data_IF_275525184664
#
_entry.id   IF_275525184664
#
_cell.length_a   1.000
_cell.length_b   1.000
_cell.length_c   1.000
_cell.angle_alpha   90.00
_cell.angle_beta   90.00
_cell.angle_gamma   90.00
#
_symmetry.space_group_name_H-M   'P 1'
#
loop_
_entity.id
_entity.type
_entity.pdbx_description
1 polymer ?
#
# COMPACT_ATOMS: atom_id res chain seq x y z
N UNK A 1 10.80 4.03 -11.41
CA UNK A 1 9.68 3.41 -10.70
C UNK A 1 8.66 2.64 -11.81
N UNK A 2 8.00 1.61 -11.68
CA UNK A 2 7.40 0.39 -13.22
C UNK A 2 5.83 1.16 -13.15
N UNK A 3 5.35 0.67 -13.91
CA UNK A 3 4.08 1.18 -14.08
C UNK A 3 3.44 -0.01 -13.47
N UNK A 4 1.19 0.67 -13.65
CA UNK A 4 0.91 -0.17 -12.99
C UNK A 4 1.00 -1.51 -13.38
N UNK A 5 1.38 -1.69 -14.49
CA UNK A 5 0.84 -3.11 -15.34
C UNK A 5 1.77 -4.46 -14.82
N UNK A 6 3.61 -3.51 -14.81
CA UNK A 6 4.63 -4.06 -14.57
C UNK A 6 4.55 -4.52 -12.69
N UNK A 7 3.59 -3.41 -12.05
CA UNK A 7 3.29 -4.32 -10.83
C UNK A 7 2.43 -5.24 -10.66
N UNK A 8 1.49 -4.99 -11.50
CA UNK A 8 0.43 -5.98 -11.16
C UNK A 8 1.61 -7.36 -11.83
N UNK A 9 2.04 -7.46 -12.35
CA UNK A 9 2.72 -8.50 -13.55
C UNK A 9 3.70 -9.25 -12.57
N UNK A 10 4.52 -8.69 -11.39
CA UNK A 10 5.35 -8.46 -10.76
C UNK A 10 5.03 -9.48 -9.36
N UNK A 11 3.70 -8.61 -9.02
CA UNK A 11 2.36 -9.42 -8.25
C UNK A 11 2.45 -10.90 -8.15
N UNK A 12 1.86 -10.76 -9.71
CA UNK A 12 1.21 -12.11 -10.13
C UNK A 12 2.14 -13.22 -9.95
N UNK A 13 3.61 -12.84 -10.72
CA UNK A 13 4.93 -13.95 -10.62
C UNK A 13 5.40 -14.48 -8.83
N UNK A 14 5.23 -13.41 -7.90
CA UNK A 14 5.00 -13.40 -6.34
C UNK A 14 3.90 -14.65 -5.73
N UNK A 15 2.85 -13.79 -6.41
CA UNK A 15 1.66 -14.93 -5.88
C UNK A 15 1.90 -16.57 -6.29
N UNK A 16 2.10 -17.11 -7.89
CA UNK A 16 2.60 -17.98 -8.17
C UNK A 16 3.84 -18.54 -7.46
N UNK A 17 4.65 -18.47 -7.17
CA UNK A 17 5.77 -18.51 -6.69
C UNK A 17 5.64 -18.90 -4.95
N UNK A 18 4.96 -17.80 -3.92
CA UNK A 18 4.09 -18.52 -3.13
C UNK A 18 3.60 -19.81 -2.81
N UNK A 19 2.47 -19.81 -3.96
CA UNK A 19 1.59 -21.00 -3.86
C UNK A 19 2.51 -22.17 -4.20
N UNK A 20 3.11 -21.90 -5.25
CA UNK A 20 4.46 -23.47 -5.48
C UNK A 20 4.92 -23.88 -4.72
N UNK A 21 5.35 -23.01 -3.73
CA UNK A 21 6.27 -23.42 -2.15
C UNK A 21 5.76 -23.85 -1.59
N UNK A 22 4.11 -23.99 -1.61
CA UNK A 22 3.34 -24.46 -0.38
C UNK A 22 2.65 -25.66 -0.51
N UNK A 23 2.60 -26.12 -1.72
CA UNK A 23 2.00 -27.55 -2.80
C UNK A 23 3.33 -28.20 -2.82
N UNK A 24 4.37 -27.69 -2.24
CA UNK A 24 5.72 -28.85 -2.45
C UNK A 24 5.96 -29.19 -1.19
N UNK A 25 5.56 -28.36 -0.56
CA UNK A 25 5.48 -28.89 1.44
C UNK A 25 4.90 -29.69 1.85
N UNK A 26 3.76 -30.49 1.26
CA UNK A 26 3.14 -30.79 1.72
C UNK A 26 2.95 -32.28 1.10
N UNK A 27 3.51 -32.20 -0.03
CA UNK A 27 3.72 -33.61 -0.88
C UNK A 27 5.32 -33.72 -1.20
N UNK A 28 5.49 -34.82 -0.56
CA UNK A 28 6.95 -35.72 -0.25
C UNK A 28 7.85 -35.33 0.65
N UNK A 29 8.48 -36.46 1.14
CA UNK A 29 9.60 -36.75 1.91
C UNK A 29 10.78 -36.57 0.92
N UNK A 30 11.69 -35.57 0.99
CA UNK A 30 12.57 -36.01 0.30
C UNK A 30 13.90 -34.81 1.38
N UNK A 31 14.79 -35.39 2.01
CA UNK A 31 15.87 -35.55 2.92
C UNK A 31 16.72 -35.63 2.26
N UNK A 32 16.88 -34.49 0.93
CA UNK A 32 18.71 -34.25 0.79
C UNK A 32 18.32 -33.19 -0.45
N UNK A 33 19.04 -32.19 0.02
CA UNK A 33 19.08 -30.81 -1.09
C UNK A 33 18.67 -29.61 -0.27
N UNK A 34 18.62 -28.83 1.08
CA UNK A 34 17.78 -27.94 1.37
C UNK A 34 18.44 -26.61 0.96
N UNK A 35 19.87 -26.34 0.92
CA UNK A 35 20.65 -25.48 0.60
C UNK A 35 20.47 -24.96 -1.04
N UNK A 36 20.43 -25.79 -2.05
CA UNK A 36 20.21 -25.67 -3.50
C UNK A 36 18.76 -25.11 -3.75
N UNK A 37 17.55 -25.44 -2.88
CA UNK A 37 16.25 -25.31 -2.73
C UNK A 37 15.89 -23.68 -2.27
N UNK A 38 16.74 -24.02 -1.53
CA UNK A 38 16.85 -22.14 -1.04
C UNK A 38 17.31 -21.29 -1.71
N UNK A 39 18.78 -21.64 -2.39
CA UNK A 39 19.09 -20.48 -3.43
C UNK A 39 18.19 -20.44 -4.57
N UNK A 40 17.41 -21.48 -4.97
CA UNK A 40 16.63 -21.42 -6.26
C UNK A 40 15.31 -20.42 -5.91
N UNK A 41 14.98 -20.76 -4.75
CA UNK A 41 13.88 -19.93 -4.11
C UNK A 41 13.91 -18.00 -4.27
N UNK A 42 15.24 -17.97 -4.07
CA UNK A 42 15.86 -16.96 -3.98
C UNK A 42 15.87 -16.06 -5.17
N UNK A 43 15.96 -16.72 -6.46
CA UNK A 43 16.60 -16.51 -7.58
C UNK A 43 15.31 -16.16 -8.14
N UNK A 44 14.30 -16.88 -8.07
CA UNK A 44 12.94 -16.91 -8.60
C UNK A 44 12.62 -15.53 -7.52
N UNK A 45 12.53 -15.31 -6.21
CA UNK A 45 11.80 -14.25 -5.84
C UNK A 45 12.76 -13.33 -6.61
N UNK A 46 13.64 -13.15 -6.72
CA UNK A 46 14.35 -11.73 -7.43
C UNK A 46 13.62 -11.71 -9.26
N UNK A 47 13.54 -12.69 -9.77
CA UNK A 47 12.91 -12.49 -10.75
C UNK A 47 11.39 -11.81 -10.84
N UNK A 48 10.40 -12.32 -9.84
CA UNK A 48 9.30 -11.23 -9.67
C UNK A 48 9.55 -9.87 -9.62
N UNK A 49 10.49 -9.15 -9.21
CA UNK A 49 10.92 -8.12 -9.53
C UNK A 49 10.60 -7.10 -7.74
N UNK A 50 9.32 -7.78 -7.31
CA UNK A 50 8.85 -7.65 -6.42
C UNK A 50 9.25 -6.55 -5.29
N UNK A 51 10.30 -7.47 -4.78
CA UNK A 51 11.28 -6.70 -3.23
C UNK A 51 12.03 -5.59 -4.06
N UNK A 52 12.86 -5.23 -5.65
CA UNK A 52 13.14 -4.45 -6.07
C UNK A 52 12.20 -3.29 -6.35
N UNK A 53 10.81 -3.41 -6.34
CA UNK A 53 9.60 -2.40 -6.56
C UNK A 53 9.63 -2.02 -4.95
N UNK A 54 9.69 -3.01 -3.77
CA UNK A 54 9.83 -2.25 -2.65
C UNK A 54 10.80 -1.32 -1.95
N UNK A 55 11.89 -1.75 -2.48
CA UNK A 55 13.18 -1.18 -1.90
C UNK A 55 12.96 0.41 -3.12
N UNK A 56 12.71 0.56 -3.95
CA UNK A 56 12.87 2.08 -4.81
C UNK A 56 11.35 2.34 -4.33
N UNK A 57 10.77 2.13 -3.71
CA UNK A 57 9.41 3.15 -3.10
C UNK A 57 10.20 3.67 -1.42
N UNK A 58 10.49 2.51 -1.02
CA UNK A 58 11.16 2.73 0.70
C UNK A 58 11.85 4.40 0.35
N UNK A 59 13.23 3.59 -0.63
CA UNK A 59 14.33 4.72 -0.86
C UNK A 59 13.62 5.72 -1.60
N UNK A 60 12.89 5.97 -2.32
CA UNK A 60 11.82 6.99 -2.34
C UNK A 60 11.82 7.82 -1.59
N UNK A 61 10.89 7.68 -0.59
CA UNK A 61 10.05 8.18 0.66
C UNK A 61 11.14 8.28 1.29
N UNK A 62 12.38 7.94 1.64
CA UNK A 62 13.74 7.99 2.72
C UNK A 62 14.06 9.42 2.25
N UNK A 63 14.74 9.21 0.49
CA UNK A 63 15.23 10.96 -0.21
C UNK A 63 14.27 12.04 -0.10
N UNK A 64 13.06 11.43 0.07
CA UNK A 64 12.07 13.00 0.86
C UNK A 64 12.02 13.42 2.09
N UNK A 65 11.99 12.41 3.04
CA UNK A 65 12.82 12.19 4.16
C UNK A 65 13.80 13.47 4.56
N UNK A 66 14.88 12.82 4.29
CA UNK A 66 16.40 13.43 3.89
C UNK A 66 16.23 14.58 3.59
N UNK A 67 15.66 15.14 2.31
CA UNK A 67 15.81 16.47 2.04
C UNK A 67 14.84 17.41 2.65
N UNK A 68 13.94 16.69 3.56
CA UNK A 68 13.21 17.79 4.37
C UNK A 68 13.40 18.33 5.82
N UNK A 69 13.84 17.05 6.07
CA UNK A 69 14.24 17.12 7.70
C UNK A 69 15.95 17.34 7.89
N UNK A 70 17.05 17.11 7.05
CA UNK A 70 18.38 16.94 6.93
C UNK A 70 18.93 18.32 6.32
N UNK A 71 18.07 18.28 5.22
CA UNK A 71 18.75 19.59 4.32
C UNK A 71 17.88 20.70 4.48
N UNK A 72 16.53 20.17 5.13
CA UNK A 72 15.74 21.78 5.18
C UNK A 72 15.07 22.30 3.57
N UNK A 73 15.05 21.51 2.57
CA UNK A 73 14.00 21.82 1.72
C UNK A 73 13.11 21.64 1.41
N UNK A 74 11.86 22.25 0.51
CA UNK A 74 10.78 21.89 -0.07
C UNK A 74 11.09 20.53 -1.01
N UNK A 75 9.99 19.98 -1.43
CA UNK A 75 10.54 18.65 -2.44
C UNK A 75 8.66 18.74 -3.04
N UNK A 76 8.92 18.92 -4.01
CA UNK A 76 7.27 18.49 -5.02
C UNK A 76 7.70 16.84 -5.75
N UNK A 77 7.00 16.37 -5.31
CA UNK A 77 6.37 14.73 -5.84
C UNK A 77 5.70 14.66 -6.71
N UNK A 78 5.93 13.94 -7.95
CA UNK A 78 4.58 13.81 -8.79
C UNK A 78 5.10 12.42 -9.71
N UNK A 79 4.42 12.07 -9.94
CA UNK A 79 4.56 10.58 -11.41
C UNK A 79 3.30 11.59 -12.80
N UNK A 80 3.29 10.32 -13.44
CA UNK A 80 2.56 10.73 -14.75
C UNK A 80 0.83 11.36 -14.05
N UNK A 81 0.21 10.75 -13.44
CA UNK A 81 -1.20 11.08 -13.02
C UNK A 81 -1.07 11.85 -11.59
N UNK A 82 -0.30 11.46 -10.73
CA UNK A 82 -0.20 12.03 -9.54
C UNK A 82 -1.09 11.22 -8.54
N UNK A 83 -1.81 9.92 -8.61
CA UNK A 83 -2.65 9.53 -8.07
C UNK A 83 -2.06 7.91 -7.63
N UNK A 84 -1.27 7.50 -8.14
CA UNK A 84 -0.47 6.41 -7.87
C UNK A 84 0.92 6.26 -7.31
N UNK A 85 2.00 6.30 -7.66
CA UNK A 85 3.12 6.71 -7.28
C UNK A 85 3.30 7.60 -6.50
N UNK A 86 2.92 8.43 -6.54
CA UNK A 86 2.50 9.71 -5.77
C UNK A 86 2.70 10.14 -4.47
N UNK A 87 1.18 9.19 -4.08
CA UNK A 87 0.53 9.22 -2.90
C UNK A 87 1.07 7.97 -2.65
N UNK A 88 2.15 7.15 -3.14
CA UNK A 88 2.54 5.63 -1.96
C UNK A 88 4.28 6.82 -1.49
N UNK A 89 4.91 7.13 -1.97
CA UNK A 89 6.13 8.05 -1.95
C UNK A 89 5.53 8.83 -0.91
N UNK A 90 4.64 10.00 -0.50
CA UNK A 90 4.44 11.01 -0.21
C UNK A 90 3.60 10.35 1.51
N UNK A 91 3.00 9.47 1.24
CA UNK A 91 2.51 8.57 2.60
C UNK A 91 3.39 7.94 3.12
N UNK A 92 4.46 6.85 2.10
CA UNK A 92 5.38 6.54 3.24
C UNK A 92 6.59 7.97 3.63
N UNK A 93 6.90 8.67 3.47
CA UNK A 93 7.57 9.66 3.86
C UNK A 93 6.70 10.47 4.90
N UNK A 94 5.51 10.91 5.16
CA UNK A 94 4.77 11.60 6.16
C UNK A 94 4.64 10.07 7.35
N UNK A 95 4.45 9.00 7.15
CA UNK A 95 4.60 7.88 7.92
C UNK A 95 6.18 7.74 8.79
N UNK A 96 7.04 8.26 8.18
CA UNK A 96 8.64 8.43 8.22
C UNK A 96 8.75 9.38 9.24
N UNK A 97 8.30 10.67 8.63
CA UNK A 97 8.44 12.38 9.61
C UNK A 97 7.87 12.45 10.65
N UNK A 98 6.26 11.83 10.74
CA UNK A 98 5.36 12.50 11.51
C UNK A 98 5.04 11.10 12.76
N UNK A 99 5.47 11.34 13.91
CA UNK A 99 4.75 9.72 14.85
C UNK A 99 3.45 10.20 14.85
N UNK A 100 2.83 11.51 14.52
CA UNK A 100 1.26 11.52 14.40
C UNK A 100 0.93 10.21 13.37
N UNK A 101 0.90 9.77 12.22
CA UNK A 101 0.99 8.74 11.52
C UNK A 101 0.99 7.52 11.77
N UNK A 102 1.52 7.32 12.91
CA UNK A 102 2.19 6.01 13.32
C UNK A 102 0.96 5.70 14.52
N UNK A 103 0.08 6.64 14.80
CA UNK A 103 -1.02 6.13 15.99
C UNK A 103 -2.40 5.50 15.11
N UNK A 104 -3.27 4.81 15.60
CA UNK A 104 -4.61 4.05 14.71
C UNK A 104 -5.17 5.71 14.43
N UNK A 105 -4.83 6.45 15.10
CA UNK A 105 -6.13 7.76 14.28
C UNK A 105 -5.07 8.48 13.03
N UNK A 106 -3.93 8.88 13.01
CA UNK A 106 -3.43 9.61 12.37
C UNK A 106 -2.98 8.33 10.93
N UNK A 107 -2.84 6.89 11.40
CA UNK A 107 -2.69 6.60 10.13
C UNK A 107 -4.46 6.14 9.02
N UNK A 108 -5.36 6.01 10.57
CA UNK A 108 -6.52 6.42 9.79
C UNK A 108 -6.77 7.44 8.53
N UNK A 109 -6.19 8.92 9.23
CA UNK A 109 -6.48 10.11 8.74
C UNK A 109 -5.36 9.95 7.80
N UNK A 110 -3.86 9.69 7.54
CA UNK A 110 -2.94 9.10 6.49
C UNK A 110 -3.58 8.65 4.92
N UNK A 111 -4.66 7.51 5.40
CA UNK A 111 -5.64 6.98 4.56
C UNK A 111 -6.51 7.53 3.46
N UNK A 112 -7.04 8.09 4.98
CA UNK A 112 -8.43 9.13 4.17
C UNK A 112 -8.06 10.11 3.15
N UNK A 113 -6.87 10.89 3.65
CA UNK A 113 -5.82 11.74 3.09
C UNK A 113 -5.46 11.46 1.88
N UNK A 114 -4.11 11.12 2.02
CA UNK A 114 -3.48 10.78 0.78
C UNK A 114 -3.71 9.96 -0.04
N UNK A 115 -4.88 8.86 0.26
CA UNK A 115 -4.69 7.85 -0.52
C UNK A 115 -7.07 8.30 -1.37
N UNK A 116 -7.85 8.16 -0.47
CA UNK A 116 -8.85 8.42 -0.57
C UNK A 116 -9.40 10.11 -0.98
N UNK A 117 -9.02 10.94 -0.36
CA UNK A 117 -9.63 12.11 -0.92
C UNK A 117 -9.02 12.81 -2.19
N UNK A 118 -7.14 12.54 -2.20
CA UNK A 118 -6.84 12.62 -2.89
C UNK A 118 -6.91 12.12 -4.19
N UNK A 119 -7.90 10.88 -4.36
CA UNK A 119 -8.39 10.10 -5.68
C UNK A 119 -7.34 8.99 -6.32
N UNK A 120 -6.67 8.64 -5.18
CA UNK A 120 -6.41 7.01 -5.93
C UNK A 120 -7.50 6.00 -6.61
N UNK A 121 -7.43 6.19 -7.29
CA UNK A 121 -8.84 5.35 -8.29
C UNK A 121 -9.19 3.75 -7.31
N UNK A 122 -9.15 3.26 -6.24
CA UNK A 122 -9.63 2.21 -5.30
C UNK A 122 -10.16 1.17 -6.17
N UNK A 123 -11.59 2.16 -6.91
CA UNK A 123 -12.35 0.84 -8.07
C UNK A 123 -11.75 0.17 -8.71
N UNK A 124 -11.18 1.14 -9.95
CA UNK A 124 -10.38 0.54 -10.67
C UNK A 124 -9.13 -0.27 -10.69
N UNK A 125 -8.37 0.15 -9.47
CA UNK A 125 -7.10 -0.81 -9.01
C UNK A 125 -7.48 -2.38 -8.51
N UNK A 126 -8.04 -1.96 -7.58
CA UNK A 126 -8.60 -3.23 -6.84
C UNK A 126 -9.83 -4.01 -7.97
N UNK A 127 -10.35 -3.64 -9.14
CA UNK A 127 -11.80 -4.46 -9.93
C UNK A 127 -12.80 -4.94 -8.91
N UNK A 128 -13.17 -5.05 -8.02
CA UNK A 128 -14.23 -4.78 -7.25
C UNK A 128 -15.81 -4.54 -8.38
N UNK A 129 -15.30 -3.27 -8.89
CA UNK A 129 -16.70 -2.81 -9.85
C UNK A 129 -16.57 -3.38 -11.12
N UNK A 130 -17.21 -3.46 -12.11
CA UNK A 130 -17.22 -3.70 -13.26
C UNK A 130 -16.09 -2.78 -13.90
N UNK A 131 -14.80 -3.09 -14.67
CA UNK A 131 -14.64 -2.00 -15.77
C UNK A 131 -13.45 -2.64 -16.18
N UNK A 132 -12.40 -1.53 -16.94
CA UNK A 132 -11.83 -2.17 -17.28
C UNK A 132 -10.69 -2.64 -16.58
N UNK A 133 -10.45 -4.12 -16.80
CA UNK A 133 -9.12 -4.69 -15.96
C UNK A 133 -7.93 -4.59 -16.48
N UNK A 134 -7.44 -3.70 -17.29
CA UNK A 134 -6.38 -3.35 -17.73
C UNK A 134 -5.38 -2.25 -16.70
N UNK A 135 -6.77 -1.86 -15.99
CA UNK A 135 -6.52 -0.69 -14.96
C UNK A 135 -6.09 -1.02 -13.46
N UNK A 136 -6.60 -2.68 -13.40
CA UNK A 136 -6.22 -3.01 -11.88
C UNK A 136 -4.67 -3.58 -11.34
N UNK A 137 -4.12 -2.86 -10.35
CA UNK A 137 -2.95 -3.11 -9.85
C UNK A 137 -2.86 -2.99 -8.46
N UNK A 138 -1.86 -3.75 -8.03
CA UNK A 138 -2.17 -3.72 -6.34
C UNK A 138 -0.98 -2.61 -5.52
N UNK A 139 -1.62 -1.62 -6.12
CA UNK A 139 -0.81 -0.07 -5.68
C UNK A 139 -0.55 -0.14 -4.03
N UNK A 140 -2.27 0.17 -3.73
CA UNK A 140 -2.05 0.31 -2.33
C UNK A 140 -1.69 -0.81 -1.13
N UNK A 141 -1.99 -2.07 -1.71
CA UNK A 141 -1.09 -3.29 -1.38
C UNK A 141 0.05 -3.25 -1.17
N UNK A 142 0.68 -2.77 -2.31
CA UNK A 142 2.50 -2.51 -2.39
C UNK A 142 2.77 -1.52 -1.54
N UNK A 143 2.29 -0.37 -1.20
CA UNK A 143 2.38 0.74 0.06
C UNK A 143 2.02 -0.11 1.41
N UNK A 144 0.91 -0.99 1.82
CA UNK A 144 1.04 -1.69 2.78
C UNK A 144 1.97 -2.40 3.17
N UNK A 145 2.80 -3.34 2.09
CA UNK A 145 3.90 -4.23 2.28
C UNK A 145 5.14 -3.12 2.72
N UNK A 146 5.32 -1.99 2.16
CA UNK A 146 6.07 -0.94 2.28
C UNK A 146 6.08 -0.75 3.97
N UNK A 147 5.11 -0.40 4.45
CA UNK A 147 4.12 0.11 5.66
C UNK A 147 4.86 -1.07 6.85
N UNK A 148 4.82 -2.34 6.07
CA UNK A 148 5.31 -3.74 7.36
C UNK A 148 6.55 -3.68 7.43
N UNK A 149 7.21 -3.54 6.62
CA UNK A 149 9.16 -3.75 6.47
C UNK A 149 9.18 -2.18 7.58
N UNK A 150 8.72 -0.82 7.33
CA UNK A 150 8.87 0.55 8.35
C UNK A 150 8.08 -0.42 9.86
N UNK A 151 6.93 -1.05 9.90
CA UNK A 151 6.64 -1.52 11.28
C UNK A 151 7.62 -2.22 11.92
N UNK A 152 8.33 -3.32 11.11
CA UNK A 152 9.15 -4.46 11.62
C UNK A 152 10.17 -3.96 11.92
N UNK A 153 10.63 -3.25 11.31
CA UNK A 153 11.83 -2.22 11.59
C UNK A 153 12.02 -1.73 12.77
N UNK A 154 10.49 -1.17 12.94
CA UNK A 154 10.21 -0.09 14.10
C UNK A 154 9.70 -0.81 15.44
N UNK A 155 9.34 -1.98 16.27
CA UNK A 155 8.39 -2.53 16.71
C UNK A 155 7.66 -1.61 18.14
N UNK A 156 8.52 -0.22 18.36
CA UNK A 156 8.01 0.37 19.50
C UNK A 156 7.28 1.59 19.10
N UNK A 157 7.36 1.85 17.51
CA UNK A 157 6.93 3.07 16.92
C UNK A 157 5.66 3.51 16.88
N UNK A 158 4.62 1.87 16.30
CA UNK A 158 3.44 1.99 15.76
C UNK A 158 2.30 1.90 16.99
N UNK A 159 1.53 2.42 17.27
CA UNK A 159 0.44 2.00 17.87
C UNK A 159 -0.81 0.63 17.73
N UNK A 160 -0.64 0.94 16.13
CA UNK A 160 -1.42 -0.48 15.76
C UNK A 160 -0.12 -1.83 15.31
N UNK A 161 -0.79 -2.88 15.58
CA UNK A 161 0.19 -4.11 15.16
C UNK A 161 0.04 -4.77 13.71
N UNK A 162 0.92 -5.42 13.46
CA UNK A 162 0.64 -6.11 12.11
C UNK A 162 -0.85 -6.67 11.74
N UNK A 163 -1.26 -7.52 12.74
CA UNK A 163 -3.30 -7.57 12.54
C UNK A 163 -3.92 -6.46 12.17
N UNK A 164 -3.66 -5.64 12.26
CA UNK A 164 -4.47 -4.04 11.82
C UNK A 164 -3.81 -4.22 10.27
N UNK A 165 -2.70 -3.88 9.83
CA UNK A 165 -2.34 -4.16 8.42
C UNK A 165 -3.09 -5.36 7.45
N UNK A 166 -3.22 -6.59 8.32
CA UNK A 166 -3.46 -7.69 7.39
C UNK A 166 -5.04 -7.50 7.38
N UNK A 167 -6.00 -7.20 8.70
CA UNK A 167 -7.14 -6.87 7.93
C UNK A 167 -7.72 -5.98 7.38
N UNK A 168 -6.59 -4.50 7.25
CA UNK A 168 -6.99 -3.39 5.72
C UNK A 168 -6.48 -4.26 4.54
N UNK A 169 -5.12 -4.85 4.31
CA UNK A 169 -5.26 -5.47 3.33
C UNK A 169 -6.46 -6.00 2.91
N UNK A 170 -6.63 -7.50 3.66
CA UNK A 170 -7.97 -7.75 3.24
C UNK A 170 -9.52 -7.16 2.87
N UNK A 171 -9.94 -6.56 3.99
CA UNK A 171 -10.81 -5.32 3.23
C UNK A 171 -10.85 -4.03 2.74
N UNK A 172 -9.33 -4.02 1.61
CA UNK A 172 -9.52 -3.69 0.40
C UNK A 172 -10.31 -3.78 -0.33
N UNK A 173 -10.27 -5.14 -0.77
CA UNK A 173 -10.28 -6.25 -1.67
C UNK A 173 -11.75 -6.90 -1.22
N UNK A 174 -12.08 -7.11 -0.04
CA UNK A 174 -13.76 -7.63 0.36
C UNK A 174 -14.76 -6.75 -0.27
N UNK A 175 -15.08 -5.89 -0.62
CA UNK A 175 -16.43 -4.79 -0.90
C UNK A 175 -17.12 -4.75 0.48
N UNK A 176 -16.56 -4.92 1.51
CA UNK A 176 -17.45 -5.25 2.80
C UNK A 176 -17.76 -3.87 3.43
N UNK A 177 -16.62 -2.89 3.04
CA UNK A 177 -16.94 -1.41 3.47
C UNK A 177 -16.91 -0.62 2.62
N UNK A 178 -17.45 0.56 2.66
CA UNK A 178 -17.25 1.68 2.07
C UNK A 178 -16.34 2.29 1.11
N UNK A 179 -15.32 2.26 2.10
CA UNK A 179 -14.06 3.06 2.28
C UNK A 179 -12.99 2.73 0.65
N UNK A 180 -13.06 1.85 -0.02
CA UNK A 180 -12.35 1.43 -0.73
C UNK A 180 -13.55 1.21 -2.13
N UNK A 181 -14.57 1.97 -2.11
CA UNK A 181 -15.49 1.19 -3.38
C UNK A 181 -15.01 2.29 -4.66
N UNK A 182 -15.07 3.46 -4.28
CA UNK A 182 -14.86 4.84 -5.47
C UNK A 182 -13.57 4.88 -5.61
N UNK A 183 -13.22 5.59 -7.02
CA UNK A 183 -12.49 6.24 -7.28
C UNK A 183 -12.26 7.91 -7.00
N UNK A 184 -12.74 8.35 -6.74
CA UNK A 184 -12.25 9.99 -6.00
C UNK A 184 -13.49 10.40 -4.67
N UNK A 185 -13.39 11.30 -4.24
CA UNK A 185 -14.16 11.82 -3.14
C UNK A 185 -15.32 12.84 -3.72
N UNK A 186 -15.47 13.44 -5.12
CA UNK A 186 -16.56 13.17 -5.87
C UNK A 186 -18.02 11.97 -5.90
N UNK A 187 -17.18 10.78 -6.22
CA UNK A 187 -17.93 9.63 -6.80
C UNK A 187 -18.32 9.00 -5.13
N UNK A 188 -17.85 9.19 -4.08
CA UNK A 188 -18.08 8.96 -2.62
C UNK A 188 -19.50 9.75 -2.26
N UNK A 189 -19.71 11.40 -2.89
CA UNK A 189 -20.54 11.52 -2.43
C UNK A 189 -21.64 11.50 -3.68
N UNK A 190 -21.67 11.31 -4.58
CA UNK A 190 -22.81 10.74 -5.64
C UNK A 190 -23.28 9.80 -5.39
N UNK A 191 -22.34 8.74 -5.34
CA UNK A 191 -22.91 6.98 -4.74
C UNK A 191 -23.92 7.39 -3.29
N UNK A 192 -23.89 8.17 -2.28
CA UNK A 192 -23.63 8.04 -0.79
C UNK A 192 -23.34 7.27 -0.04
N UNK A 193 -21.98 6.81 -0.45
CA UNK A 193 -21.43 5.98 -0.14
C UNK A 193 -21.79 5.94 1.55
N UNK A 194 -21.64 6.68 2.48
CA UNK A 194 -21.21 7.09 3.52
C UNK A 194 -22.73 6.95 4.28
N UNK A 195 -23.63 7.05 3.85
CA UNK A 195 -24.97 6.50 3.95
C UNK A 195 -25.11 5.04 4.02
N UNK A 196 -24.81 4.26 3.06
CA UNK A 196 -25.22 3.00 2.08
C UNK A 196 -24.40 2.11 2.90
N UNK A 197 -23.16 2.38 3.53
CA UNK A 197 -21.89 1.60 3.42
C UNK A 197 -21.56 1.94 5.06
N UNK A 198 -20.70 0.61 5.77
CA UNK A 198 -20.13 0.80 6.95
C UNK A 198 -18.70 1.28 6.20
N UNK A 199 -18.23 2.09 7.65
CA UNK A 199 -16.87 2.53 7.91
C UNK A 199 -15.62 1.37 8.19
N UNK A 200 -14.79 1.00 7.23
CA UNK A 200 -13.46 -0.05 8.12
C UNK A 200 -13.04 0.55 9.52
N UNK A 201 -13.36 1.69 9.67
CA UNK A 201 -12.62 2.15 11.25
C UNK A 201 -13.56 2.35 11.96
N UNK A 202 -14.91 2.34 11.81
CA UNK A 202 -15.70 1.17 13.18
C UNK A 202 -15.43 0.39 13.20
N UNK A 203 -15.12 -0.98 12.15
CA UNK A 203 -14.30 -2.20 12.51
C UNK A 203 -12.84 -2.24 12.84
N UNK A 204 -11.97 -1.39 12.45
CA UNK A 204 -10.53 -1.13 13.06
C UNK A 204 -10.25 -0.19 14.38
N UNK A 205 -11.91 -0.24 15.04
CA UNK A 205 -11.52 0.59 16.12
C UNK A 205 -10.36 0.69 17.13
N UNK A 206 -9.34 2.08 17.48
CA UNK A 206 -8.58 1.68 18.70
C UNK A 206 -9.27 1.39 20.03
N UNK A 207 -10.57 1.39 20.50
CA UNK A 207 -10.53 0.65 21.73
C UNK A 207 -10.51 -1.02 21.47
N UNK A 208 -10.08 -1.51 20.56
CA UNK A 208 -10.24 -2.68 20.26
C UNK A 208 -8.84 -3.11 20.32
N UNK A 209 -8.36 -3.88 21.24
CA UNK A 209 -7.04 -4.36 21.69
C UNK A 209 -6.35 -5.06 20.65
N UNK A 210 -7.03 -6.34 20.34
CA UNK A 210 -6.53 -7.22 19.65
C UNK A 210 -5.78 -6.08 18.37
N UNK A 211 -6.23 -5.18 17.90
CA UNK A 211 -5.10 -4.39 17.03
C UNK A 211 -4.01 -3.54 17.09
N UNK A 212 -4.12 -3.38 18.92
CA UNK A 212 -2.86 -2.24 19.45
C UNK A 212 -1.75 -3.53 19.62
N UNK A 213 -0.55 -2.99 19.92
CA UNK A 213 0.68 -2.82 19.76
C UNK A 213 1.07 -3.03 21.02
N UNK A 214 0.96 -3.75 21.94
CA UNK A 214 1.68 -3.46 23.61
C UNK A 214 3.19 -3.25 23.80
N UNK A 215 4.29 -2.97 22.47
CA UNK A 215 5.55 -2.58 22.54
C UNK A 215 5.53 -0.64 22.37
N UNK A 216 4.23 -0.10 21.77
CA UNK A 216 3.91 0.82 21.10
C UNK A 216 4.33 2.08 22.86
N UNK A 217 5.00 3.31 22.33
CA UNK A 217 5.73 3.69 22.72
C UNK A 217 5.41 5.10 22.18
N UNK A 218 4.38 6.33 23.40
CA UNK A 218 3.90 7.58 22.91
C UNK A 218 4.50 8.37 22.93
N UNK A 219 4.69 8.98 22.02
CA UNK A 219 6.15 10.29 21.49
C UNK A 219 5.81 11.08 22.85
N UNK A 220 4.32 11.55 22.86
CA UNK A 220 4.18 12.72 23.75
C UNK A 220 4.77 12.44 24.82
N UNK A 221 5.02 11.21 25.57
CA UNK A 221 5.09 10.89 26.76
C UNK A 221 6.50 10.95 27.33
N UNK A 222 7.26 10.60 26.11
CA UNK A 222 8.59 10.32 26.45
C UNK A 222 9.55 11.58 26.16
N UNK A 223 10.37 12.48 27.27
CA UNK A 223 10.84 13.47 27.20
C UNK A 223 12.10 13.06 26.32
N UNK A 224 13.03 11.88 26.46
CA UNK A 224 14.09 11.36 25.55
C UNK A 224 14.13 10.97 24.67
N UNK A 225 12.62 10.95 23.98
CA UNK A 225 13.01 10.48 22.48
C UNK A 225 12.72 11.61 21.67
N UNK A 226 12.32 12.60 21.88
CA UNK A 226 12.75 13.49 20.81
C UNK A 226 13.54 13.36 19.28
N UNK A 227 14.68 12.74 19.28
CA UNK A 227 15.57 12.77 18.72
C UNK A 227 15.31 11.44 17.71
N UNK A 228 13.78 10.52 18.31
CA UNK A 228 14.05 9.24 17.61
C UNK A 228 12.25 9.39 16.39
N UNK A 229 11.71 10.38 16.46
CA UNK A 229 10.79 11.31 15.83
C UNK A 229 10.96 10.84 14.51
N UNK A 230 11.87 10.57 13.82
CA UNK A 230 12.08 10.43 12.71
C UNK A 230 12.15 9.33 12.63
N UNK A 231 11.78 8.26 10.86
CA UNK A 231 12.40 6.83 10.86
C UNK A 231 13.32 7.03 9.98
N UNK A 232 14.51 6.92 9.88
CA UNK A 232 15.56 6.72 9.07
C UNK A 232 16.11 5.70 8.40
N UNK A 233 15.94 4.45 9.06
CA UNK A 233 16.46 3.77 8.82
C UNK A 233 16.59 3.21 7.55
N UNK A 234 17.54 2.50 6.45
CA UNK A 234 17.85 2.40 5.54
C UNK A 234 17.23 1.40 4.82
N UNK A 235 16.54 0.75 4.22
CA UNK A 235 15.93 -0.61 3.97
C UNK A 235 16.72 -1.17 3.00
N UNK A 236 17.39 -2.09 3.59
CA UNK A 236 18.40 -2.83 2.19
C UNK A 236 17.69 -3.90 1.50
N UNK A 237 17.63 -4.49 -0.12
CA UNK A 237 17.00 -5.27 0.07
C UNK A 237 17.19 -6.61 0.48
N UNK A 238 18.48 -7.19 0.87
CA UNK A 238 18.21 -8.41 2.39
C UNK A 238 17.28 -7.96 3.34
N UNK A 239 17.07 -6.92 4.04
CA UNK A 239 16.22 -6.86 5.03
C UNK A 239 14.72 -7.09 4.55
N UNK A 240 14.31 -6.84 2.77
CA UNK A 240 13.23 -6.66 1.90
C UNK A 240 12.77 -8.37 2.26
N UNK A 241 13.59 -9.21 2.20
CA UNK A 241 13.63 -10.57 1.42
C UNK A 241 12.77 -11.25 2.40
N UNK A 242 12.49 -10.91 4.05
CA UNK A 242 11.70 -11.12 4.73
C UNK A 242 10.05 -11.00 4.46
N UNK A 243 9.62 -11.70 3.30
CA UNK A 243 8.50 -11.51 2.75
C UNK A 243 7.20 -11.61 3.84
N UNK A 244 5.70 -10.47 3.33
CA UNK A 244 5.24 -10.50 4.42
C UNK A 244 4.14 -12.07 4.57
N UNK A 245 4.73 -13.12 5.20
CA UNK A 245 3.89 -14.31 5.05
C UNK A 245 2.31 -14.18 5.50
N UNK A 246 2.36 -13.52 6.23
CA UNK A 246 0.90 -13.72 6.72
C UNK A 246 -0.30 -12.79 5.65
N UNK A 247 0.01 -12.55 4.60
CA UNK A 247 -0.23 -12.15 3.55
C UNK A 247 -0.51 -12.95 2.28
N UNK A 248 1.02 -13.28 1.93
CA UNK A 248 1.13 -13.59 0.75
C UNK A 248 1.52 -15.40 0.70
N UNK A 249 1.60 -15.98 2.42
CA UNK A 249 1.93 -17.33 2.43
C UNK A 249 1.23 -17.36 3.89
N UNK A 250 -0.21 -17.21 3.81
CA UNK A 250 -1.35 -17.76 5.08
C UNK A 250 -1.04 -18.78 5.94
N UNK A 251 -0.84 -20.19 4.64
CA UNK A 251 -0.82 -21.18 4.85
C UNK A 251 0.40 -21.45 6.17
N UNK A 252 1.35 -21.04 6.02
CA UNK A 252 2.81 -20.99 6.86
C UNK A 252 2.97 -20.32 8.37
N UNK A 253 1.64 -19.18 8.34
CA UNK A 253 1.46 -18.59 9.44
C UNK A 253 0.70 -19.76 10.91
N UNK A 254 1.77 -19.02 12.08
CA UNK A 254 1.43 -19.87 13.14
C UNK A 254 -0.12 -20.12 13.47
N UNK A 255 -0.43 -21.22 13.96
CA UNK A 255 -1.89 -21.76 14.11
C UNK A 255 -2.61 -20.85 15.03
N UNK A 256 -1.95 -19.89 16.23
CA UNK A 256 -2.09 -18.98 16.97
C UNK A 256 -2.77 -17.45 16.25
N UNK A 257 -1.57 -16.92 15.67
CA UNK A 257 -2.31 -15.70 14.38
C UNK A 257 -3.21 -16.06 13.57
N UNK A 258 -3.37 -17.26 12.94
CA UNK A 258 -4.60 -17.68 12.31
C UNK A 258 -6.17 -17.79 12.86
N UNK A 259 -5.69 -18.13 13.78
CA UNK A 259 -6.65 -18.27 14.80
C UNK A 259 -7.19 -16.22 15.35
N UNK A 260 -6.24 -15.87 15.10
CA UNK A 260 -6.57 -14.11 16.01
C UNK A 260 -7.04 -13.58 14.52
N UNK A 261 -6.20 -14.09 13.42
CA UNK A 261 -6.71 -13.10 11.99
C UNK A 261 -8.08 -14.03 11.41
N UNK A 262 -8.87 -14.65 12.18
CA UNK A 262 -10.56 -15.31 11.56
C UNK A 262 -10.06 -15.72 10.05
N UNK A 263 -9.22 -16.26 9.85
CA UNK A 263 -9.18 -16.68 8.25
C UNK A 263 -10.63 -17.92 8.23
N UNK A 264 -11.71 -17.21 8.62
CA UNK A 264 -13.26 -17.52 8.46
C UNK A 264 -13.51 -18.00 6.89
N UNK A 265 -13.94 -18.71 6.11
CA UNK A 265 -14.62 -19.30 5.13
C UNK A 265 -15.58 -18.30 5.46
N UNK A 266 -15.60 -17.42 4.30
CA UNK A 266 -17.09 -16.85 3.88
C UNK A 266 -17.26 -17.93 2.37
N UNK A 267 -18.40 -18.41 2.92
CA UNK A 267 -19.12 -19.36 2.30
C UNK A 267 -19.63 -18.88 0.70
N UNK A 268 -19.53 -18.56 -0.46
CA UNK A 268 -19.92 -17.86 -1.50
C UNK A 268 -21.40 -18.93 -2.00
N UNK A 269 -22.16 -18.75 -1.12
CA UNK A 269 -23.92 -18.87 -1.83
C UNK A 269 -24.35 -17.92 -2.75
N UNK A 270 -23.76 -16.75 -3.05
CA UNK A 270 -24.81 -15.96 -3.58
C UNK A 270 -23.76 -15.23 -5.07
N UNK A 271 -23.30 -15.74 -5.64
CA UNK A 271 -22.64 -14.71 -6.54
C UNK A 271 -22.63 -15.95 -8.00
N UNK A 272 -22.73 -17.24 -7.78
CA UNK A 272 -22.46 -18.49 -8.80
C UNK A 272 -23.83 -18.25 -9.79
N UNK A 273 -24.50 -17.39 -9.20
CA UNK A 273 -25.91 -17.18 -10.67
C UNK A 273 -25.85 -16.06 -11.75
N UNK A 274 -24.62 -16.02 -12.25
CA UNK A 274 -24.74 -15.34 -13.65
C UNK A 274 -23.73 -15.43 -14.22
N UNK A 275 -22.92 -16.35 -14.56
CA UNK A 275 -21.74 -16.61 -15.45
C UNK A 275 -21.85 -18.25 -16.38
N UNK A 276 -22.44 -17.76 -17.37
CA UNK A 276 -22.48 -18.43 -18.64
C UNK A 276 -21.30 -17.77 -18.92
N UNK A 277 -20.31 -19.20 -19.68
CA UNK A 277 -19.77 -19.09 -20.47
C UNK A 277 -19.39 -18.17 -21.14
N UNK A 278 -17.82 -17.50 -21.27
CA UNK A 278 -17.15 -16.78 -22.56
C UNK A 278 -15.44 -16.68 -22.24
N UNK A 279 -15.01 -17.76 -22.64
CA UNK A 279 -13.11 -17.67 -23.28
C UNK A 279 -12.67 -16.63 -22.35
N UNK A 280 -12.80 -15.82 -20.88
CA UNK A 280 -11.37 -14.97 -20.29
C UNK A 280 -11.63 -15.45 -19.05
N UNK A 281 -10.55 -16.25 -19.30
CA UNK A 281 -9.79 -17.16 -18.32
C UNK A 281 -8.84 -16.43 -16.83
N UNK A 282 -8.54 -15.13 -17.05
CA UNK A 282 -7.19 -14.79 -16.82
C UNK A 282 -7.50 -13.33 -16.12
N UNK A 283 -8.77 -12.88 -16.06
CA UNK A 283 -9.02 -11.50 -15.41
C UNK A 283 -10.00 -11.99 -14.46
N UNK A 284 -10.49 -12.35 -14.16
CA UNK A 284 -11.66 -12.43 -12.81
C UNK A 284 -10.91 -12.73 -11.28
N UNK A 285 -9.00 -13.23 -11.64
CA UNK A 285 -8.49 -13.52 -11.14
C UNK A 285 -8.08 -12.87 -9.99
N UNK A 286 -7.46 -11.03 -9.54
CA UNK A 286 -7.30 -10.93 -8.55
C UNK A 286 -7.85 -10.21 -7.72
N UNK A 287 -9.04 -10.20 -7.66
CA UNK A 287 -10.19 -10.22 -6.93
C UNK A 287 -10.93 -11.71 -6.20
N UNK A 288 -11.18 -12.17 -6.90
CA UNK A 288 -11.07 -13.96 -6.56
C UNK A 288 -9.85 -14.08 -6.00
N UNK A 289 -9.04 -13.72 -6.00
CA UNK A 289 -7.66 -14.70 -5.67
C UNK A 289 -7.37 -13.74 -4.49
N UNK A 290 -7.13 -13.14 -3.89
CA UNK A 290 -7.39 -11.79 -2.94
C UNK A 290 -8.27 -12.78 -1.82
N UNK A 291 -9.74 -12.98 -2.24
CA UNK A 291 -10.89 -13.50 -1.68
C UNK A 291 -10.20 -15.03 -1.23
N UNK A 292 -9.58 -15.72 -2.57
CA UNK A 292 -9.61 -17.31 -2.43
C UNK A 292 -8.38 -16.89 -1.97
N UNK A 293 -7.11 -16.39 -1.38
CA UNK A 293 -6.45 -16.50 -0.58
C UNK A 293 -6.83 -16.57 1.32
N UNK A 294 -7.73 -15.94 1.24
CA UNK A 294 -8.34 -15.95 2.67
C UNK A 294 -9.65 -17.27 2.52
N UNK A 295 -10.11 -17.63 1.23
CA UNK A 295 -10.75 -19.10 1.20
C UNK A 295 -10.63 -20.27 0.27
N UNK A 296 -9.43 -21.10 1.43
CA UNK A 296 -9.37 -22.21 0.98
C UNK A 296 -10.29 -23.14 0.30
N UNK A 297 -10.81 -23.03 -0.94
CA UNK A 297 -10.80 -24.82 -1.73
C UNK A 297 -10.68 -24.05 -3.50
N UNK A 298 -9.59 -24.61 -3.93
CA UNK A 298 -9.92 -24.86 -5.55
C UNK A 298 -9.51 -23.65 -6.62
N UNK A 299 -8.02 -24.10 -7.04
CA UNK A 299 -7.66 -24.09 -8.13
C UNK A 299 -7.24 -25.11 -8.78
N UNK A 300 -8.57 -25.90 -9.41
CA UNK A 300 -7.99 -26.80 -10.45
C UNK A 300 -7.77 -26.01 -11.72
N UNK A 301 -6.83 -26.07 -12.86
CA UNK A 301 -6.36 -25.92 -14.22
C UNK A 301 -6.33 -24.54 -14.80
N UNK A 302 -4.78 -24.43 -14.12
CA UNK A 302 -4.36 -23.35 -15.38
C UNK A 302 -2.98 -23.81 -15.60
N UNK A 303 -3.18 -24.34 -17.31
CA UNK A 303 -2.69 -25.18 -18.06
C UNK A 303 -1.66 -24.31 -18.41
N UNK A 304 -0.40 -23.68 -18.43
CA UNK A 304 0.34 -22.73 -18.87
C UNK A 304 0.42 -22.53 -20.46
N UNK A 305 0.08 -21.56 -21.33
CA UNK A 305 0.34 -21.43 -22.21
C UNK A 305 0.50 -20.22 -22.33
N UNK A 306 1.80 -20.21 -23.30
CA UNK A 306 2.71 -19.26 -23.67
C UNK A 306 2.20 -18.04 -24.12
N UNK A 307 1.90 -16.75 -24.02
CA UNK A 307 1.81 -15.48 -24.52
C UNK A 307 3.07 -14.42 -24.04
N UNK A 308 3.27 -13.80 -25.13
CA UNK A 308 4.31 -13.36 -26.30
C UNK A 308 5.05 -12.03 -25.06
N UNK A 309 6.21 -11.81 -25.24
CA UNK A 309 7.14 -10.94 -24.36
C UNK A 309 6.65 -9.71 -25.65
N UNK A 310 5.69 -8.34 -25.16
CA UNK A 310 5.56 -7.19 -25.67
C UNK A 310 6.79 -6.34 -24.77
N UNK A 311 8.24 -6.51 -25.28
CA UNK A 311 9.23 -5.68 -24.50
C UNK A 311 8.79 -4.12 -25.19
N UNK A 312 8.13 -3.21 -24.04
CA UNK A 312 8.03 -1.58 -24.37
C UNK A 312 8.98 -1.42 -23.41
N UNK A 313 10.19 -1.57 -23.31
CA UNK A 313 11.25 -1.02 -22.27
C UNK A 313 10.96 0.72 -22.13
N UNK A 314 9.71 1.40 -21.88
CA UNK A 314 10.02 2.34 -21.53
C UNK A 314 10.44 2.73 -20.14
N UNK A 315 12.04 2.86 -20.79
CA UNK A 315 12.88 3.34 -19.60
C UNK A 315 12.47 5.31 -19.79
N UNK A 316 11.32 5.34 -19.24
CA UNK A 316 11.07 6.78 -18.72
C UNK A 316 11.73 6.72 -17.51
N UNK A 317 12.93 7.71 -17.06
CA UNK A 317 13.89 8.12 -16.20
C UNK A 317 12.85 8.81 -15.36
N UNK A 318 13.44 8.24 -14.01
CA UNK A 318 12.58 8.72 -12.81
C UNK A 318 13.50 9.73 -12.33
N UNK A 319 12.79 10.96 -12.81
CA UNK A 319 13.92 12.62 -12.09
C UNK A 319 12.65 13.07 -11.17
N UNK A 320 13.22 12.79 -9.85
CA UNK A 320 13.00 13.69 -8.66
C UNK A 320 13.21 14.60 -8.84
N UNK A 321 12.52 15.66 -9.52
CA UNK A 321 13.28 17.13 -9.64
C UNK A 321 12.82 18.07 -8.80
N UNK A 322 14.24 18.61 -8.43
CA UNK A 322 14.34 19.46 -6.72
C UNK A 322 14.14 20.54 -7.80
N UNK A 323 13.30 21.56 -7.20
CA UNK A 323 13.17 23.27 -7.67
C UNK A 323 13.58 23.54 -6.48
N UNK A 324 14.44 24.54 -6.31
CA UNK A 324 14.89 25.48 -5.07
C UNK A 324 13.76 26.10 -5.22
N UNK A 325 13.02 26.37 -4.48
CA UNK A 325 12.05 27.78 -4.17
C UNK A 325 12.89 28.39 -3.64
N UNK A 326 13.20 29.48 -3.83
CA UNK A 326 14.17 30.79 -3.09
C UNK A 326 13.18 31.89 -3.03
N UNK A 327 11.86 32.24 -2.88
CA UNK A 327 11.29 33.18 -3.27
C UNK A 327 9.89 33.43 -3.57
N UNK A 328 9.19 33.98 -2.68
CA UNK A 328 7.54 34.41 -2.26
C UNK A 328 7.01 34.31 -3.94
N UNK A 329 8.18 34.52 -5.39
CA UNK A 329 7.46 34.89 -6.36
C UNK A 329 7.29 33.41 -7.22
N UNK A 330 7.90 32.94 -6.86
CA UNK A 330 7.44 31.26 -7.03
C UNK A 330 6.40 30.45 -6.53
N UNK A 331 5.56 30.90 -5.94
CA UNK A 331 4.18 30.65 -5.09
C UNK A 331 3.76 30.77 -6.26
N UNK A 332 3.19 32.00 -6.68
CA UNK A 332 2.28 32.95 -7.85
C UNK A 332 2.64 32.67 -8.76
N UNK A 333 3.91 31.60 -9.78
CA UNK A 333 4.46 31.46 -11.24
C UNK A 333 3.49 30.08 -11.97
N UNK A 334 2.85 29.11 -10.67
CA UNK A 334 2.39 28.08 -11.33
C UNK A 334 0.83 27.71 -11.38
N UNK A 335 0.32 28.94 -11.72
CA UNK A 335 -1.19 29.00 -12.30
C UNK A 335 -1.73 28.41 -13.41
N UNK A 336 -0.65 28.19 -14.34
CA UNK A 336 -0.74 27.12 -15.86
C UNK A 336 -0.48 26.02 -15.62
N UNK A 337 0.13 25.49 -15.60
CA UNK A 337 -0.05 24.28 -15.38
C UNK A 337 -0.50 23.03 -14.29
N UNK A 338 -1.52 22.30 -14.68
CA UNK A 338 -2.46 21.01 -14.24
C UNK A 338 -2.55 21.14 -12.74
N UNK A 339 -3.17 21.55 -12.36
CA UNK A 339 -3.80 21.43 -11.01
C UNK A 339 -5.25 20.73 -11.13
N UNK A 340 -5.66 20.06 -10.25
CA UNK A 340 -7.09 19.48 -11.18
C UNK A 340 -7.86 20.29 -11.47
N UNK A 341 -9.09 20.36 -12.14
CA UNK A 341 -9.74 20.75 -12.98
C UNK A 341 -11.19 20.65 -12.42
N UNK A 342 -10.85 20.32 -11.09
CA UNK A 342 -12.33 20.24 -10.70
C UNK A 342 -12.42 20.82 -9.50
N UNK A 343 -11.94 21.39 -9.18
CA UNK A 343 -11.97 22.07 -7.91
C UNK A 343 -12.34 23.58 -8.07
N UNK A 344 -13.84 23.77 -7.12
CA UNK A 344 -14.05 25.72 -7.51
C UNK A 344 -13.58 26.32 -6.41
N UNK A 345 -13.46 27.72 -7.34
CA UNK A 345 -12.40 28.34 -6.40
C UNK A 345 -12.32 28.37 -4.68
N UNK A 346 -13.31 28.64 -4.25
CA UNK A 346 -13.73 28.34 -2.64
C UNK A 346 -13.42 27.51 -2.56
N UNK A 347 -13.40 26.48 -3.26
CA UNK A 347 -12.55 24.66 -2.44
C UNK A 347 -11.20 24.26 -2.60
N UNK A 348 -10.33 25.14 -3.53
CA UNK A 348 -9.24 25.11 -3.80
C UNK A 348 -8.30 25.77 -2.81
N UNK A 349 -9.27 27.49 -1.92
CA UNK A 349 -9.04 28.31 -1.48
C UNK A 349 -8.90 27.03 -0.11
N UNK A 350 -9.49 26.81 0.74
CA UNK A 350 -9.87 25.69 1.69
C UNK A 350 -8.72 25.14 1.82
N UNK A 351 -8.82 24.13 0.93
CA UNK A 351 -7.51 23.13 0.62
C UNK A 351 -6.66 23.42 0.35
N UNK A 352 -5.88 24.51 -0.01
CA UNK A 352 -4.82 25.39 0.18
C UNK A 352 -4.37 25.41 1.32
N UNK A 353 -6.09 26.38 2.46
CA UNK A 353 -5.17 26.61 3.64
C UNK A 353 -5.09 25.34 4.55
N UNK A 354 -5.75 24.23 4.44
CA UNK A 354 -5.93 23.24 5.01
C UNK A 354 -4.20 22.49 5.23
N UNK A 355 -4.04 22.64 3.20
CA UNK A 355 -2.69 22.41 3.08
C UNK A 355 -1.28 23.14 3.65
N UNK A 356 -1.44 24.19 3.54
CA UNK A 356 -0.73 25.24 4.40
C UNK A 356 -0.63 24.98 5.80
N UNK A 357 -1.56 24.80 6.65
CA UNK A 357 -1.97 24.56 7.89
C UNK A 357 -0.94 23.37 8.25
N UNK A 358 -1.36 22.25 7.78
CA UNK A 358 -0.20 20.85 7.91
C UNK A 358 1.04 21.10 7.58
N UNK A 359 1.17 22.03 6.49
CA UNK A 359 2.57 21.90 6.08
C UNK A 359 3.66 23.01 7.17
N UNK A 360 2.37 24.22 7.38
CA UNK A 360 2.98 24.92 8.26
C UNK A 360 3.09 24.41 9.80
N UNK A 361 2.12 23.75 10.06
CA UNK A 361 2.53 23.28 11.68
C UNK A 361 3.51 22.01 11.44
N UNK A 362 4.00 21.56 10.42
CA UNK A 362 5.41 20.45 10.11
C UNK A 362 6.01 21.12 10.09
N UNK A 363 6.40 22.56 9.59
CA UNK A 363 7.41 23.66 9.63
C UNK A 363 7.38 23.82 10.55
N UNK A 364 6.21 24.34 11.76
CA UNK A 364 6.71 25.06 12.64
C UNK A 364 6.97 24.10 13.78
N UNK A 365 6.29 23.43 13.70
CA UNK A 365 7.44 21.79 14.99
C UNK A 365 8.59 21.74 14.58
N UNK A 366 9.25 21.64 12.98
CA UNK A 366 10.33 21.56 13.20
C UNK A 366 11.23 22.85 13.12
N UNK A 367 10.65 23.98 13.11
CA UNK A 367 11.48 25.49 13.19
C UNK A 367 11.43 25.81 14.47
N UNK A 368 10.51 25.06 15.40
CA UNK A 368 10.44 25.55 17.03
C UNK A 368 11.53 24.35 17.71
N UNK A 369 12.42 24.08 16.62
CA UNK A 369 13.58 22.74 17.08
C UNK A 369 15.08 23.77 16.75
N UNK A 370 14.98 24.36 16.43
CA UNK A 370 16.54 25.93 16.11
C UNK A 370 16.46 26.61 17.13
#
# INVERSE_FOLDING_TARGET
MSNIHAVRYSFQQLRTLCWESCTTANGAGSSQNSESSSSAWLQALDSTQWIAYLHILLASALKVVETLHYQAKCVLVHCSDGWDRTTQIISLAKLMLDPYYRTMAGFKELIEREWIAFGHKFGERTGLLAGDTSQRAPIFLQWLDCVRHIHKANPCSFEFNEIYLVKLAQHVYSGLFGNFLCNSAHEHITNNVSSRTFSIWSFLHPMNDQFKNILFVDPTKDTDMKTRNVLTTPYKVRDLTDLWQLLHCPQNADPAIKRQTNLMTLSTTSLESSATLSDDSDHTVMALSIASLLNNNNFSNLSTSSIMNEDQTDNNDFSISYKEITSDSDFYGVENSSFCPFLGKDEKETAIGEESSVVNAMISRLIGEL
#
